data_IF_195442049891
#
_entry.id   IF_195442049891
#
_cell.length_a   1.000
_cell.length_b   1.000
_cell.length_c   1.000
_cell.angle_alpha   90.00
_cell.angle_beta   90.00
_cell.angle_gamma   90.00
#
_symmetry.space_group_name_H-M   'P 1'
#
loop_
_entity.id
_entity.type
_entity.pdbx_description
1 polymer ?
#
# COMPACT_ATOMS: atom_id res chain seq x y z
N UNK A 1 9.24 6.00 22.25
CA UNK A 1 8.74 5.62 20.98
C UNK A 1 9.00 4.12 20.69
N UNK A 2 8.40 4.07 19.99
CA UNK A 2 7.74 2.18 19.92
C UNK A 2 8.73 1.84 18.94
N UNK A 3 9.49 1.01 18.53
CA UNK A 3 10.35 0.49 17.64
C UNK A 3 9.48 -0.01 16.75
N UNK A 4 7.98 -0.66 17.12
CA UNK A 4 7.71 -1.40 16.39
C UNK A 4 6.44 -0.66 15.92
N UNK A 5 6.11 0.70 16.03
CA UNK A 5 5.07 1.61 15.51
C UNK A 5 4.21 0.97 14.45
N UNK A 6 4.43 0.28 13.17
CA UNK A 6 4.12 -0.24 11.97
C UNK A 6 3.41 -1.10 12.42
N UNK A 7 3.75 -1.87 13.24
CA UNK A 7 2.55 -3.08 14.00
C UNK A 7 1.88 -3.32 15.33
N UNK A 8 1.61 -2.34 15.44
CA UNK A 8 0.45 -1.90 16.75
C UNK A 8 -0.83 -3.04 16.97
N UNK A 9 -1.30 -3.60 15.57
CA UNK A 9 -2.23 -4.00 15.26
C UNK A 9 -1.77 -5.83 15.05
N UNK A 10 -0.47 -6.24 15.50
CA UNK A 10 -0.32 -7.46 15.38
C UNK A 10 -0.18 -8.04 17.03
N UNK A 11 -0.45 -9.33 16.34
CA UNK A 11 0.26 -10.49 18.16
C UNK A 11 1.52 -10.24 18.79
N UNK A 12 1.58 -10.26 19.53
CA UNK A 12 2.62 -10.04 20.88
C UNK A 12 3.63 -11.17 20.38
N UNK A 13 3.17 -11.89 19.70
CA UNK A 13 3.95 -13.18 19.16
C UNK A 13 4.59 -13.10 18.26
N UNK A 14 4.06 -12.23 17.05
CA UNK A 14 4.31 -11.66 15.74
C UNK A 14 5.27 -10.50 16.12
N UNK A 15 5.35 -9.51 17.02
CA UNK A 15 6.11 -8.26 17.27
C UNK A 15 6.98 -8.77 18.15
N UNK A 16 7.55 -10.21 18.69
CA UNK A 16 8.58 -10.66 19.51
C UNK A 16 9.31 -11.41 18.44
N UNK A 17 8.83 -11.91 17.07
CA UNK A 17 9.65 -12.46 16.40
C UNK A 17 10.21 -11.13 15.79
N UNK A 18 9.71 -10.25 14.93
CA UNK A 18 10.38 -8.80 14.41
C UNK A 18 10.95 -8.22 15.33
N UNK A 19 10.58 -8.03 16.61
CA UNK A 19 12.05 -7.45 17.45
C UNK A 19 13.52 -8.50 17.49
N UNK A 20 13.51 -9.46 17.23
CA UNK A 20 14.09 -10.75 17.33
C UNK A 20 15.13 -10.12 16.42
N UNK A 21 14.49 -10.05 15.13
CA UNK A 21 14.97 -9.82 13.47
C UNK A 21 15.73 -8.47 14.02
N UNK A 22 15.00 -7.19 14.23
CA UNK A 22 15.72 -6.16 14.48
C UNK A 22 17.09 -6.22 15.45
N UNK A 23 17.03 -6.70 16.46
CA UNK A 23 17.84 -6.90 17.78
C UNK A 23 19.00 -7.66 17.32
N UNK A 24 19.11 -8.59 16.44
CA UNK A 24 19.84 -8.94 15.66
C UNK A 24 20.61 -9.06 14.31
N UNK A 25 20.02 -7.58 13.80
CA UNK A 25 20.25 -6.83 12.72
C UNK A 25 19.74 -7.47 10.93
N UNK A 26 18.99 -8.38 11.49
CA UNK A 26 18.91 -9.37 10.44
C UNK A 26 17.43 -9.00 9.40
N UNK A 27 16.97 -7.37 9.80
CA UNK A 27 15.30 -7.30 9.23
C UNK A 27 15.90 -6.98 7.79
N UNK A 28 16.87 -6.28 7.32
CA UNK A 28 17.10 -6.15 6.15
C UNK A 28 17.59 -7.34 5.31
N UNK A 29 18.35 -8.15 5.65
CA UNK A 29 18.55 -9.24 4.91
C UNK A 29 17.23 -10.41 5.01
N UNK A 30 16.34 -10.36 5.32
CA UNK A 30 15.08 -11.48 5.20
C UNK A 30 14.40 -10.55 3.98
N UNK A 31 14.30 -9.33 3.91
CA UNK A 31 13.78 -8.33 3.36
C UNK A 31 14.36 -8.74 1.80
N UNK A 32 15.43 -8.32 1.89
CA UNK A 32 16.32 -8.92 0.64
C UNK A 32 16.48 -9.96 -0.16
N UNK A 33 16.65 -10.51 0.54
CA UNK A 33 16.13 -12.49 0.23
C UNK A 33 15.46 -12.92 -0.63
N UNK A 34 13.96 -11.76 0.24
CA UNK A 34 12.48 -12.21 -0.04
C UNK A 34 12.06 -11.44 -1.03
N UNK A 35 12.72 -10.08 -1.53
CA UNK A 35 12.39 -8.93 -2.19
C UNK A 35 13.42 -8.60 -2.76
N UNK A 36 14.57 -9.14 -3.62
CA UNK A 36 15.43 -8.48 -4.33
C UNK A 36 16.07 -7.51 -4.97
N UNK A 37 14.53 -6.58 -5.91
CA UNK A 37 14.97 -6.00 -6.79
C UNK A 37 13.61 -5.32 -6.36
N UNK A 38 13.26 -3.80 -7.39
CA UNK A 38 12.48 -2.70 -6.95
C UNK A 38 11.78 -3.16 -8.78
N UNK A 39 10.57 -2.36 -8.44
CA UNK A 39 9.24 -1.76 -9.71
C UNK A 39 10.16 -1.22 -10.60
N UNK A 40 9.17 -1.27 -11.78
CA UNK A 40 10.06 0.11 -12.42
C UNK A 40 8.90 1.10 -13.03
N UNK A 41 8.20 0.98 -11.81
CA UNK A 41 6.40 2.26 -12.07
C UNK A 41 6.78 3.08 -11.43
N UNK A 42 8.42 3.94 -11.79
CA UNK A 42 8.82 5.08 -10.31
C UNK A 42 8.08 6.83 -10.98
N UNK A 43 7.56 6.58 -11.98
CA UNK A 43 6.58 7.97 -12.07
C UNK A 43 4.99 7.95 -12.07
N UNK A 44 4.30 9.15 -12.21
CA UNK A 44 2.76 8.84 -11.85
C UNK A 44 2.46 8.34 -13.02
N UNK A 45 2.58 8.31 -14.52
CA UNK A 45 1.99 7.71 -15.76
C UNK A 45 2.37 6.38 -15.55
N UNK A 46 3.41 6.03 -14.86
CA UNK A 46 3.25 4.13 -15.35
C UNK A 46 2.56 3.76 -14.09
N UNK A 47 2.71 4.38 -12.98
CA UNK A 47 1.84 3.96 -11.27
C UNK A 47 0.68 3.99 -12.05
N UNK A 48 -0.04 5.00 -12.61
CA UNK A 48 -1.71 5.07 -12.86
C UNK A 48 -1.78 3.88 -14.12
N UNK A 49 -0.91 3.33 -15.07
CA UNK A 49 -1.11 1.98 -15.75
C UNK A 49 -0.98 1.12 -15.19
N UNK A 50 -0.16 0.84 -14.48
CA UNK A 50 -0.29 -0.32 -13.28
C UNK A 50 -1.30 -0.31 -12.87
N UNK A 51 -2.05 0.91 -11.94
CA UNK A 51 -2.95 0.81 -10.93
C UNK A 51 -4.76 0.41 -11.74
N UNK A 52 -4.78 0.94 -13.35
CA UNK A 52 -5.46 1.14 -14.03
C UNK A 52 -5.39 -0.67 -15.00
N UNK A 53 -4.29 -1.20 -14.28
CA UNK A 53 -4.57 -2.63 -15.38
C UNK A 53 -5.02 -3.73 -14.41
N UNK A 54 -4.69 -3.49 -12.96
CA UNK A 54 -5.01 -4.57 -12.03
C UNK A 54 -6.84 -3.88 -12.09
N UNK A 55 -7.10 -3.02 -11.79
CA UNK A 55 -8.62 -2.50 -11.77
C UNK A 55 -9.08 -3.15 -13.09
N UNK A 56 -8.95 -3.17 -14.15
CA UNK A 56 -9.48 -3.82 -15.17
C UNK A 56 -9.68 -4.93 -15.46
N UNK A 57 -8.87 -5.78 -14.72
CA UNK A 57 -8.68 -6.92 -14.54
C UNK A 57 -9.60 -8.11 -13.70
N UNK A 58 -9.87 -7.08 -12.49
CA UNK A 58 -10.58 -7.65 -11.40
C UNK A 58 -11.85 -6.92 -10.74
N UNK A 59 -12.16 -5.57 -10.92
CA UNK A 59 -12.81 -4.76 -11.10
C UNK A 59 -13.25 -3.87 -12.29
N UNK A 60 -13.42 -4.12 -13.28
CA UNK A 60 -13.79 -3.62 -14.39
C UNK A 60 -15.13 -2.70 -14.66
N UNK A 61 -16.26 -3.06 -13.67
CA UNK A 61 -17.61 -2.16 -13.20
C UNK A 61 -16.95 -1.55 -12.36
N UNK A 62 -16.03 -1.13 -11.55
CA UNK A 62 -16.41 0.49 -11.06
C UNK A 62 -15.76 1.22 -11.46
N UNK A 63 -15.89 2.46 -10.54
CA UNK A 63 -15.76 3.79 -11.00
C UNK A 63 -14.44 4.14 -11.39
N UNK A 64 -14.21 5.02 -12.77
CA UNK A 64 -12.87 5.82 -13.02
C UNK A 64 -12.16 6.24 -12.28
N UNK A 65 -10.72 6.08 -12.43
CA UNK A 65 -9.95 6.39 -11.72
C UNK A 65 -9.52 7.84 -12.22
N UNK A 66 -10.02 9.34 -11.74
CA UNK A 66 -9.76 10.12 -12.06
C UNK A 66 -8.10 10.55 -11.93
N UNK A 67 -7.87 10.50 -11.15
CA UNK A 67 -6.07 10.20 -10.89
C UNK A 67 -5.35 9.43 -10.24
N UNK A 68 -3.65 8.73 -10.33
CA UNK A 68 -3.20 8.42 -9.31
C UNK A 68 -1.90 8.72 -9.47
N UNK A 69 -1.34 8.84 -8.53
CA UNK A 69 -0.33 9.53 -8.05
C UNK A 69 0.57 8.96 -6.87
N UNK A 70 1.92 8.95 -6.93
CA UNK A 70 2.88 9.49 -5.57
C UNK A 70 2.54 10.57 -5.32
N UNK A 71 2.78 10.72 -3.54
CA UNK A 71 2.66 11.50 -3.21
C UNK A 71 3.34 11.89 -1.48
N UNK A 72 4.83 12.82 -1.64
CA UNK A 72 5.21 12.98 -0.58
C UNK A 72 5.16 13.64 0.51
N UNK A 73 3.78 13.78 0.61
CA UNK A 73 2.95 14.48 1.92
C UNK A 73 2.35 13.48 2.28
N UNK A 74 1.93 12.23 2.30
CA UNK A 74 1.23 11.09 3.06
C UNK A 74 2.15 10.46 3.97
N UNK A 75 1.54 11.02 5.23
CA UNK A 75 2.41 10.35 6.54
C UNK A 75 1.54 8.56 6.52
N UNK A 76 2.83 8.15 6.45
CA UNK A 76 2.55 6.25 6.28
C UNK A 76 2.15 6.21 7.96
N UNK A 77 2.67 6.71 8.75
CA UNK A 77 1.71 6.45 10.11
C UNK A 77 0.07 6.47 10.01
N UNK A 78 -0.10 7.60 9.94
CA UNK A 78 -1.37 8.54 10.38
C UNK A 78 -2.86 7.84 9.41
N UNK A 79 -2.21 7.19 7.58
CA UNK A 79 -3.32 7.11 6.99
C UNK A 79 -2.91 6.19 6.08
N UNK A 80 -2.30 4.64 7.37
CA UNK A 80 -1.83 3.52 6.51
C UNK A 80 -0.90 3.57 5.55
N UNK A 81 -1.24 3.84 4.27
CA UNK A 81 -0.01 3.89 2.93
C UNK A 81 -0.30 4.23 2.06
N UNK A 82 -1.65 4.71 1.78
CA UNK A 82 -2.31 5.44 1.01
C UNK A 82 -3.08 6.36 1.35
N UNK A 83 -4.08 6.73 0.11
CA UNK A 83 -5.50 7.76 0.78
C UNK A 83 -6.29 7.93 -0.93
N UNK A 84 -7.49 6.77 -0.66
CA UNK A 84 -7.83 7.24 -1.39
C UNK A 84 -8.90 8.52 -1.36
N UNK A 85 -9.74 9.02 -2.53
CA UNK A 85 -9.91 10.52 -2.21
C UNK A 85 -11.31 10.38 -3.05
N UNK A 86 -12.59 10.61 -2.13
CA UNK A 86 -13.50 10.69 -3.05
C UNK A 86 -13.70 12.28 -3.09
N UNK A 87 -13.94 12.55 -4.11
CA UNK A 87 -13.88 14.15 -4.43
C UNK A 87 -15.54 14.45 -5.34
N UNK A 88 -16.47 15.17 -4.96
CA UNK A 88 -17.27 15.81 -5.25
C UNK A 88 -17.48 16.93 -6.57
N UNK A 89 -17.86 17.14 -7.21
CA UNK A 89 -17.89 18.30 -8.28
C UNK A 89 -18.76 18.83 -8.77
N UNK A 90 -19.35 20.19 -8.53
CA UNK A 90 -20.88 20.69 -9.56
C UNK A 90 -19.90 20.92 -11.05
N UNK A 91 -20.82 20.57 -11.89
CA UNK A 91 -19.90 20.23 -13.16
C UNK A 91 -21.48 20.86 -14.07
N UNK A 92 -21.73 22.21 -14.10
CA UNK A 92 -23.37 22.65 -14.47
C UNK A 92 -24.12 22.45 -13.64
N UNK A 93 -25.20 22.18 -14.00
CA UNK A 93 -26.39 21.50 -12.88
C UNK A 93 -25.99 20.39 -12.63
N UNK A 94 -25.02 19.15 -12.71
CA UNK A 94 -25.04 18.67 -11.96
C UNK A 94 -23.64 17.53 -11.40
N UNK A 95 -23.86 17.39 -10.30
CA UNK A 95 -22.95 16.60 -9.00
C UNK A 95 -22.19 15.55 -10.01
N UNK A 96 -20.37 15.58 -9.95
CA UNK A 96 -19.59 14.46 -10.67
C UNK A 96 -18.63 13.98 -9.18
N UNK A 97 -18.60 12.76 -9.19
CA UNK A 97 -17.71 11.67 -8.16
C UNK A 97 -16.63 12.01 -8.92
N UNK A 98 -15.30 12.21 -8.36
CA UNK A 98 -13.92 11.86 -8.70
C UNK A 98 -13.80 10.90 -7.96
N UNK A 99 -12.66 10.14 -8.25
CA UNK A 99 -11.99 9.21 -7.75
C UNK A 99 -10.23 9.02 -7.59
N UNK A 100 -9.69 9.82 -6.79
CA UNK A 100 -8.25 9.68 -6.71
C UNK A 100 -7.64 8.33 -5.45
N UNK A 101 -6.38 7.88 -6.25
CA UNK A 101 -5.73 7.30 -5.64
C UNK A 101 -4.59 8.49 -5.09
N UNK A 102 -3.74 7.91 -4.03
CA UNK A 102 -2.30 8.74 -4.08
C UNK A 102 -1.75 7.52 -3.05
N UNK A 103 -0.87 7.55 -3.63
CA UNK A 103 0.31 6.43 -2.98
C UNK A 103 1.20 7.19 -2.12
N UNK A 104 1.72 7.03 -0.91
CA UNK A 104 3.01 7.02 -1.06
C UNK A 104 4.68 7.06 -1.25
N UNK A 105 5.19 7.97 -1.45
CA UNK A 105 5.77 8.17 -1.71
C UNK A 105 7.32 6.96 -1.48
N UNK A 106 7.10 7.03 -0.65
CA UNK A 106 7.83 5.44 0.16
C UNK A 106 7.97 4.32 -0.95
N UNK A 107 6.81 4.10 -1.57
CA UNK A 107 6.69 3.56 -2.26
C UNK A 107 7.17 2.95 -3.81
N UNK A 108 7.74 4.11 -4.74
CA UNK A 108 8.86 4.85 -5.45
C UNK A 108 9.32 3.99 -5.91
N UNK A 109 10.49 3.40 -4.74
CA UNK A 109 10.96 2.48 -5.25
C UNK A 109 11.59 1.13 -3.81
N UNK A 110 10.33 0.61 -3.50
CA UNK A 110 9.59 -0.45 -2.93
C UNK A 110 10.04 -1.48 -4.01
N UNK A 111 9.99 -2.78 -3.48
CA UNK A 111 9.61 -3.93 -4.24
C UNK A 111 8.23 -4.24 -4.86
N UNK A 112 8.00 -4.61 -6.09
CA UNK A 112 6.51 -4.40 -6.72
C UNK A 112 5.54 -4.72 -5.76
N UNK A 113 6.03 -6.01 -5.19
CA UNK A 113 4.60 -6.97 -4.41
C UNK A 113 4.32 -6.02 -3.27
N UNK A 114 5.17 -4.86 -3.00
CA UNK A 114 4.63 -3.83 -1.73
C UNK A 114 4.11 -2.41 -2.70
N UNK A 115 4.07 -2.38 -3.73
CA UNK A 115 3.33 -1.04 -4.39
C UNK A 115 1.95 -2.15 -5.13
N UNK A 116 2.38 -3.18 -4.94
CA UNK A 116 0.72 -4.01 -5.79
C UNK A 116 -0.05 -4.46 -4.52
N UNK A 117 0.99 -4.52 -3.36
CA UNK A 117 -0.06 -4.30 -2.03
C UNK A 117 -0.97 -3.46 -1.63
N UNK A 118 0.12 -1.97 -2.11
CA UNK A 118 -0.68 -1.18 -1.05
C UNK A 118 -1.76 -0.18 -2.60
N UNK A 119 -2.00 -0.62 -3.89
CA UNK A 119 -2.68 -0.23 -5.18
C UNK A 119 -3.59 -1.07 -4.65
N UNK A 120 -3.67 -2.33 -4.23
CA UNK A 120 -4.57 -3.47 -4.34
C UNK A 120 -5.86 -2.93 -3.31
N UNK A 121 -4.96 -2.27 -2.22
CA UNK A 121 -5.26 -1.81 -1.01
C UNK A 121 -6.56 -0.83 -1.46
N UNK A 122 -6.18 0.16 -1.63
CA UNK A 122 -6.70 1.39 -2.51
C UNK A 122 -8.40 1.41 -3.67
N UNK A 123 -7.53 0.17 -4.61
CA UNK A 123 -8.37 -0.12 -5.40
C UNK A 123 -9.82 -0.50 -4.92
N UNK A 124 -9.37 -1.55 -3.67
CA UNK A 124 -10.80 -1.93 -2.79
C UNK A 124 -11.60 -1.15 -2.14
N UNK A 125 -10.80 0.12 -2.32
CA UNK A 125 -11.36 1.17 -1.32
C UNK A 125 -12.68 1.43 -2.29
N UNK A 126 -12.72 1.48 -4.00
CA UNK A 126 -13.79 1.75 -5.07
C UNK A 126 -14.92 0.63 -4.29
N UNK A 127 -14.86 -0.03 -4.17
CA UNK A 127 -16.04 -1.16 -3.75
C UNK A 127 -16.48 -1.01 -2.02
N UNK A 128 -15.50 -1.18 -1.43
CA UNK A 128 -15.85 -1.03 0.01
C UNK A 128 -15.12 0.13 0.68
N UNK A 129 -15.64 0.91 1.46
CA UNK A 129 -15.60 2.13 2.71
C UNK A 129 -14.32 2.31 3.46
N UNK A 130 -15.03 0.95 3.97
CA UNK A 130 -14.62 0.57 5.50
C UNK A 130 -13.45 -1.11 5.03
N UNK A 131 -12.74 -0.90 6.52
CA UNK A 131 -11.83 -1.81 6.66
C UNK A 131 -12.39 -3.12 6.84
N UNK A 132 -13.54 -3.95 5.82
CA UNK A 132 -14.05 -4.74 7.37
C UNK A 132 -13.87 -6.37 6.11
N UNK A 133 -14.91 -7.62 5.99
CA UNK A 133 -14.49 -8.36 5.77
C UNK A 133 -14.77 -8.47 4.38
N UNK A 134 -14.97 -7.78 3.97
CA UNK A 134 -15.89 -7.75 2.34
C UNK A 134 -14.52 -6.85 1.56
N UNK A 135 -14.30 -6.18 2.49
CA UNK A 135 -12.82 -5.07 2.23
C UNK A 135 -11.42 -6.18 1.78
N UNK A 136 -11.21 -6.99 2.50
CA UNK A 136 -10.22 -8.29 2.86
C UNK A 136 -10.42 -9.24 2.08
N UNK A 137 -11.54 -9.76 1.28
CA UNK A 137 -12.23 -10.41 0.71
C UNK A 137 -11.59 -10.14 -0.99
N UNK A 138 -12.08 -8.77 -0.89
CA UNK A 138 -11.84 -8.27 -2.51
C UNK A 138 -10.37 -7.69 -2.23
N UNK A 139 -9.43 -7.58 -1.72
CA UNK A 139 -8.11 -7.72 -1.58
C UNK A 139 -8.10 -8.69 -1.95
N UNK A 140 -7.69 -10.10 -1.31
CA UNK A 140 -7.47 -11.38 -0.99
C UNK A 140 -8.08 -12.18 -2.33
N UNK A 141 -8.47 -11.14 -3.26
CA UNK A 141 -9.06 -11.63 -4.70
C UNK A 141 -8.50 -10.84 -5.59
N UNK A 142 -7.79 -9.84 -5.32
CA UNK A 142 -6.63 -9.00 -6.36
C UNK A 142 -5.41 -9.33 -6.29
N UNK A 143 -4.89 -10.21 -4.66
CA UNK A 143 -3.52 -10.37 -4.33
C UNK A 143 -4.19 -11.51 -3.36
N UNK A 144 -3.69 -12.62 -3.82
CA UNK A 144 -4.06 -13.74 -3.10
C UNK A 144 -2.48 -13.68 -1.58
N UNK A 145 -2.06 -13.33 -1.90
CA UNK A 145 -0.89 -12.86 -0.13
C UNK A 145 -1.37 -11.90 0.06
N UNK A 146 -2.25 -11.19 -0.19
CA UNK A 146 -2.27 -9.87 0.85
C UNK A 146 -2.00 -9.56 1.96
N UNK A 147 -2.56 -10.44 2.92
CA UNK A 147 -2.29 -10.43 4.42
C UNK A 147 -0.74 -10.78 4.53
N UNK A 148 -0.36 -11.48 4.07
CA UNK A 148 1.40 -11.79 4.30
C UNK A 148 2.62 -10.48 3.58
N UNK A 149 1.80 -9.99 2.19
CA UNK A 149 2.76 -8.74 1.76
C UNK A 149 2.58 -7.63 2.65
N UNK A 150 0.94 -7.22 3.53
CA UNK A 150 0.93 -6.42 4.37
C UNK A 150 1.89 -6.61 5.45
N UNK A 151 1.97 -7.50 5.93
CA UNK A 151 2.82 -7.76 7.30
C UNK A 151 4.71 -7.54 6.36
N UNK A 152 4.82 -7.90 5.37
CA UNK A 152 6.11 -7.44 5.34
C UNK A 152 6.29 -6.16 4.60
N UNK A 153 5.09 -5.65 4.01
CA UNK A 153 5.80 -3.93 3.81
C UNK A 153 5.69 -3.28 4.63
N UNK A 154 4.98 -3.96 6.36
CA UNK A 154 5.43 -3.20 7.51
C UNK A 154 6.54 -3.61 7.93
N UNK A 155 6.58 -4.50 7.33
CA UNK A 155 8.57 -4.73 8.10
C UNK A 155 9.63 -3.98 7.40
N UNK A 156 9.24 -3.47 6.07
CA UNK A 156 10.16 -3.15 4.81
C UNK A 156 10.05 -1.34 5.81
N UNK A 157 8.79 -0.73 6.05
CA UNK A 157 8.36 0.34 6.59
C UNK A 157 9.62 1.11 8.13
N UNK A 158 9.23 -0.26 8.70
CA UNK A 158 10.22 -0.62 10.12
C UNK A 158 11.73 -0.52 9.71
N UNK A 159 11.93 -1.32 8.95
CA UNK A 159 13.03 -1.31 8.52
C UNK A 159 14.10 0.25 8.06
N UNK A 160 13.05 0.90 7.10
CA UNK A 160 13.56 2.35 6.67
C UNK A 160 13.06 3.11 8.08
N UNK A 161 12.50 3.12 8.73
CA UNK A 161 12.10 3.53 10.00
C UNK A 161 13.46 4.20 10.95
N UNK A 162 13.99 2.82 11.32
CA UNK A 162 15.35 2.49 12.17
C UNK A 162 16.56 2.60 11.59
N UNK A 163 16.55 2.32 10.67
CA UNK A 163 17.75 2.18 9.66
C UNK A 163 18.10 3.09 8.07
N UNK A 164 17.37 3.26 7.45
CA UNK A 164 17.27 3.72 6.17
C UNK A 164 16.65 2.79 5.29
N UNK A 165 17.36 3.54 3.72
CA UNK A 165 16.42 2.66 2.48
C UNK A 165 17.91 1.41 2.67
N UNK A 166 17.15 0.11 1.75
CA UNK A 166 17.69 -0.86 1.88
C UNK A 166 17.74 -1.02 0.26
N UNK A 167 16.50 -0.27 -0.52
CA UNK A 167 16.82 -0.36 -2.35
C UNK A 167 17.16 0.77 -2.82
#
# INVERSE_FOLDING_TARGET
MSTLKYLSNYSEQVKDQVLKLVEQEKLADYLLKKYPSTHQFVNDKSLREFTVSIKNQYIKKSSPLSQVIYDPKIHVINNALGLHTFVSRVQGNKLKSKHEIRISDVFRKSPEAFLRMIVVHELAHLKEKDHNKAFYNLCCHMQSDYHQLELDMRLYLTQISLYGDIY
#
